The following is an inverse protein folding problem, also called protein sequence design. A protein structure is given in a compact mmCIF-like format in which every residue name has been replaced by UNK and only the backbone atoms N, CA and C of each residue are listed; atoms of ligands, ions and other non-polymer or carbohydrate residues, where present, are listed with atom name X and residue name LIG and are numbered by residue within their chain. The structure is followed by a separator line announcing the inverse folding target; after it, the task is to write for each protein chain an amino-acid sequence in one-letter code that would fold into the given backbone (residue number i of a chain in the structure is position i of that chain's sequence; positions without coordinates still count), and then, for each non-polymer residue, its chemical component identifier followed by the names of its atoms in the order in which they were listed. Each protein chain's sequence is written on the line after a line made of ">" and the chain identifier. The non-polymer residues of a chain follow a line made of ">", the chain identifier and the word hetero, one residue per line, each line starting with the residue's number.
data_IF_646265540439
#
_entry.id   IF_646265540439
#
_cell.length_a   1.000
_cell.length_b   1.000
_cell.length_c   1.000
_cell.angle_alpha   90.00
_cell.angle_beta   90.00
_cell.angle_gamma   90.00
#
_symmetry.space_group_name_H-M   'P 1'
#
loop_
_entity.id
_entity.type
_entity.pdbx_description
1 polymer ?
#
# COMPACT_ATOMS: atom_id res chain seq x y z
N UNK A 1 73.60 22.47 -48.69
CA UNK A 1 73.43 24.41 -49.12
C UNK A 1 72.85 24.78 -48.24
N UNK A 2 73.67 25.23 -47.38
CA UNK A 2 72.69 26.17 -46.34
C UNK A 2 71.51 27.69 -46.69
N UNK A 3 70.68 27.62 -45.56
CA UNK A 3 70.36 29.02 -45.61
C UNK A 3 69.59 28.58 -44.12
N UNK A 4 70.15 29.77 -43.34
CA UNK A 4 69.56 30.44 -42.32
C UNK A 4 68.76 31.49 -42.20
N UNK A 5 67.53 31.43 -41.05
CA UNK A 5 67.33 32.92 -40.63
C UNK A 5 66.20 32.67 -39.65
N UNK A 6 66.37 33.01 -38.75
CA UNK A 6 65.91 34.62 -37.47
C UNK A 6 64.07 34.01 -37.05
N UNK A 7 64.62 33.56 -36.22
CA UNK A 7 63.42 34.04 -34.38
C UNK A 7 62.86 35.52 -34.64
N UNK A 8 61.12 35.18 -34.64
CA UNK A 8 60.74 36.82 -33.65
C UNK A 8 60.05 36.15 -32.96
N UNK A 9 60.22 36.45 -31.95
CA UNK A 9 59.23 36.52 -30.56
C UNK A 9 58.46 37.55 -30.62
N UNK A 10 57.15 37.00 -30.08
CA UNK A 10 55.98 38.35 -30.52
C UNK A 10 55.58 37.51 -28.52
N UNK A 11 55.45 38.57 -27.98
CA UNK A 11 54.88 38.10 -26.64
C UNK A 11 53.25 38.18 -26.84
N UNK A 12 52.20 37.39 -27.08
CA UNK A 12 50.70 37.32 -26.44
C UNK A 12 49.96 37.17 -25.18
N UNK A 13 49.69 38.22 -24.55
CA UNK A 13 49.10 37.92 -23.49
C UNK A 13 48.67 36.71 -23.29
N UNK A 14 48.49 35.78 -22.52
CA UNK A 14 47.77 34.78 -22.01
C UNK A 14 46.85 35.36 -20.75
N UNK A 15 45.23 35.50 -21.30
CA UNK A 15 44.42 36.13 -20.77
C UNK A 15 43.68 34.85 -20.02
N UNK A 16 44.35 34.53 -18.69
CA UNK A 16 43.53 32.92 -17.89
C UNK A 16 42.05 33.28 -17.24
N UNK A 17 41.90 33.05 -18.24
CA UNK A 17 40.31 33.00 -18.14
C UNK A 17 39.56 31.90 -16.68
N UNK A 18 39.85 32.08 -15.76
CA UNK A 18 39.64 31.65 -14.60
C UNK A 18 37.45 30.99 -14.61
N UNK A 19 37.24 30.60 -15.29
CA UNK A 19 35.82 29.30 -15.29
C UNK A 19 35.33 29.28 -13.92
N UNK A 20 35.14 29.72 -12.76
CA UNK A 20 34.39 29.45 -11.90
C UNK A 20 33.38 29.04 -11.92
N UNK A 21 33.28 27.52 -12.60
CA UNK A 21 32.44 26.51 -12.22
C UNK A 21 31.52 26.15 -10.70
N UNK A 22 30.69 27.15 -10.08
CA UNK A 22 29.91 26.81 -9.18
C UNK A 22 29.12 25.38 -9.56
N UNK A 23 29.98 24.03 -9.11
CA UNK A 23 29.47 23.03 -8.87
C UNK A 23 28.36 23.34 -8.25
N UNK A 24 26.62 23.56 -8.42
CA UNK A 24 25.57 23.35 -7.75
C UNK A 24 25.77 21.76 -7.25
N UNK A 25 26.18 21.41 -5.43
CA UNK A 25 25.63 20.31 -5.12
C UNK A 25 24.03 20.85 -4.74
N UNK A 26 23.05 19.94 -5.54
CA UNK A 26 21.94 19.78 -5.36
C UNK A 26 22.32 18.70 -4.43
N UNK A 27 22.16 19.33 -2.92
CA UNK A 27 21.73 18.64 -1.57
C UNK A 27 20.21 18.44 -1.93
N UNK A 28 20.01 16.74 -1.93
CA UNK A 28 19.11 16.26 -1.72
C UNK A 28 18.59 16.65 -0.27
N UNK A 29 17.60 17.33 0.11
CA UNK A 29 17.47 17.40 1.15
C UNK A 29 16.63 16.13 1.41
N UNK A 30 16.82 15.31 2.13
CA UNK A 30 15.90 14.17 3.68
C UNK A 30 15.07 15.03 3.82
N UNK A 31 14.14 15.45 3.45
CA UNK A 31 13.16 15.80 3.88
C UNK A 31 12.30 14.59 4.71
N UNK A 32 12.95 14.59 5.80
CA UNK A 32 12.32 13.48 6.52
C UNK A 32 10.86 14.35 7.32
N UNK A 33 9.94 14.44 7.15
CA UNK A 33 8.65 14.71 7.53
C UNK A 33 8.34 15.00 8.59
N UNK A 34 8.16 15.95 9.40
CA UNK A 34 8.18 15.77 11.00
C UNK A 34 7.82 14.82 11.65
N UNK A 35 7.94 14.51 12.85
CA UNK A 35 7.01 13.09 13.01
C UNK A 35 6.38 13.82 14.07
N UNK A 36 5.12 13.85 13.21
CA UNK A 36 4.15 14.32 13.41
C UNK A 36 3.47 12.78 14.77
N UNK A 37 3.39 13.38 15.50
CA UNK A 37 3.48 12.55 17.06
C UNK A 37 2.19 12.18 16.57
N UNK A 38 2.02 10.31 16.24
CA UNK A 38 0.76 9.63 15.37
C UNK A 38 -0.51 10.12 16.29
N UNK A 39 -1.63 10.18 15.60
CA UNK A 39 -2.99 10.18 16.66
C UNK A 39 -3.36 8.96 17.52
N UNK A 40 -2.42 7.69 16.56
CA UNK A 40 -2.54 6.49 16.88
C UNK A 40 -1.49 5.54 17.43
N UNK A 41 -0.88 6.28 18.47
CA UNK A 41 0.64 5.84 18.98
C UNK A 41 0.51 4.28 19.29
N UNK A 42 -0.92 3.75 19.69
CA UNK A 42 -1.05 2.47 20.57
C UNK A 42 -2.36 2.00 19.81
N UNK A 43 -2.19 0.30 20.22
CA UNK A 43 -3.54 -0.16 19.89
C UNK A 43 -4.51 0.23 20.80
N UNK A 44 -6.02 0.47 20.51
CA UNK A 44 -6.95 1.00 21.45
C UNK A 44 -7.56 -0.52 22.17
N UNK A 45 -8.48 -0.69 22.87
CA UNK A 45 -9.68 -2.17 23.21
C UNK A 45 -9.57 -2.23 21.90
N UNK A 46 -9.66 -4.00 21.77
CA UNK A 46 -9.84 -4.58 20.75
C UNK A 46 -11.24 -4.51 20.41
N UNK A 47 -11.89 -3.75 21.67
CA UNK A 47 -13.80 -3.86 21.27
C UNK A 47 -13.66 -2.86 20.19
N UNK A 48 -12.91 -2.06 20.40
CA UNK A 48 -13.22 -0.57 19.47
C UNK A 48 -12.67 -1.17 18.39
N UNK A 49 -12.25 -1.80 17.98
CA UNK A 49 -12.03 -2.64 15.95
C UNK A 49 -13.25 -3.56 15.80
N UNK A 50 -13.37 -4.16 16.84
CA UNK A 50 -15.18 -4.99 16.04
C UNK A 50 -15.97 -4.51 15.76
N UNK A 51 -16.82 -5.04 14.69
CA UNK A 51 -18.22 -4.69 14.97
C UNK A 51 -19.17 -5.74 15.45
N UNK A 52 -20.39 -4.94 16.51
CA UNK A 52 -20.88 -6.02 17.07
C UNK A 52 -22.27 -6.66 16.46
N UNK A 53 -22.16 -5.81 15.32
CA UNK A 53 -23.59 -6.60 14.20
C UNK A 53 -23.04 -7.00 13.47
N UNK A 54 -23.16 -8.34 13.61
CA UNK A 54 -21.85 -9.07 12.79
C UNK A 54 -22.39 -9.13 10.92
N UNK A 55 -24.22 -8.84 11.15
CA UNK A 55 -25.01 -8.54 9.85
C UNK A 55 -24.47 -7.34 8.62
N UNK A 56 -24.21 -6.06 9.80
CA UNK A 56 -23.76 -4.89 9.67
C UNK A 56 -22.10 -4.75 8.92
N UNK A 57 -21.66 -6.25 9.40
CA UNK A 57 -20.39 -6.21 8.98
C UNK A 57 -20.20 -6.97 7.39
N UNK A 58 -21.30 -7.78 7.51
CA UNK A 58 -21.80 -8.84 6.11
C UNK A 58 -22.03 -7.88 5.28
N UNK A 59 -22.93 -6.74 5.15
CA UNK A 59 -23.55 -5.94 4.14
C UNK A 59 -22.35 -5.34 3.77
N UNK A 60 -21.42 -4.74 4.90
CA UNK A 60 -20.63 -3.58 4.43
C UNK A 60 -18.92 -4.29 3.89
N UNK A 61 -18.87 -5.35 3.88
CA UNK A 61 -18.03 -6.35 3.31
C UNK A 61 -18.37 -6.04 1.56
N UNK A 62 -19.70 -6.99 1.55
CA UNK A 62 -20.02 -6.89 -0.07
C UNK A 62 -19.78 -5.63 -0.71
N UNK A 63 -19.57 -4.39 0.36
CA UNK A 63 -20.06 -3.22 -0.92
C UNK A 63 -18.47 -3.44 -1.17
N UNK A 64 -17.71 -4.07 -1.32
CA UNK A 64 -16.18 -3.84 -1.92
C UNK A 64 -15.98 -4.12 -2.94
N UNK A 65 -17.18 -5.15 -3.78
CA UNK A 65 -17.47 -5.06 -5.36
C UNK A 65 -18.22 -5.08 -5.82
N UNK A 66 -18.95 -5.22 -7.07
CA UNK A 66 -19.81 -5.28 -7.63
C UNK A 66 -20.74 -6.65 -7.60
N UNK A 67 -22.44 -6.90 -7.47
CA UNK A 67 -23.00 -7.50 -6.88
C UNK A 67 -22.94 -8.58 -7.42
N UNK A 68 -22.59 -8.79 -8.97
CA UNK A 68 -22.56 -9.83 -9.47
C UNK A 68 -20.96 -10.52 -8.94
N UNK A 69 -20.25 -10.04 -8.49
CA UNK A 69 -19.47 -10.98 -7.56
C UNK A 69 -19.46 -10.72 -5.96
N UNK A 70 -20.23 -10.15 -5.63
CA UNK A 70 -20.05 -10.03 -4.01
C UNK A 70 -21.48 -11.06 -3.05
N UNK A 71 -22.50 -10.75 -4.19
CA UNK A 71 -23.08 -11.90 -3.68
C UNK A 71 -22.76 -13.40 -3.38
N UNK A 72 -22.05 -13.76 -4.35
CA UNK A 72 -22.15 -15.39 -4.13
C UNK A 72 -20.28 -15.28 -3.50
N UNK A 73 -19.96 -14.18 -3.11
CA UNK A 73 -18.78 -14.08 -2.66
C UNK A 73 -18.92 -14.96 -1.05
N UNK A 74 -17.65 -15.66 -1.05
CA UNK A 74 -16.96 -16.05 0.81
C UNK A 74 -17.00 -14.78 1.59
N UNK A 75 -17.76 -14.63 2.88
CA UNK A 75 -17.84 -13.56 3.24
C UNK A 75 -17.14 -13.90 5.11
N UNK A 76 -16.20 -13.01 5.37
CA UNK A 76 -15.59 -13.40 6.75
C UNK A 76 -16.03 -12.23 7.65
N UNK A 77 -16.20 -11.92 8.95
CA UNK A 77 -16.09 -11.13 9.77
C UNK A 77 -15.47 -11.00 10.83
N UNK A 78 -14.30 -10.35 11.36
CA UNK A 78 -13.60 -10.02 12.50
C UNK A 78 -14.34 -10.00 13.45
N UNK A 79 -14.06 -11.44 14.29
CA UNK A 79 -13.88 -12.06 15.83
C UNK A 79 -13.24 -11.32 16.53
N UNK A 80 -13.54 -12.01 18.14
CA UNK A 80 -12.36 -11.94 18.92
C UNK A 80 -11.26 -13.08 19.08
N UNK A 81 -11.57 -13.66 18.48
CA UNK A 81 -10.43 -15.26 17.76
C UNK A 81 -9.98 -14.69 16.12
N UNK A 82 -10.07 -13.97 15.45
CA UNK A 82 -9.75 -13.68 13.91
C UNK A 82 -10.84 -13.61 13.18
N UNK A 83 -10.65 -14.14 12.00
CA UNK A 83 -12.09 -13.75 10.95
C UNK A 83 -12.66 -15.13 10.28
N UNK A 84 -13.55 -15.39 10.72
CA UNK A 84 -14.39 -16.18 11.08
C UNK A 84 -15.44 -16.10 9.60
N UNK A 85 -15.61 -16.94 9.18
CA UNK A 85 -16.78 -17.11 7.84
C UNK A 85 -18.43 -16.88 8.55
N UNK A 86 -18.53 -15.90 7.93
CA UNK A 86 -20.07 -15.48 8.13
C UNK A 86 -20.98 -16.18 7.34
N UNK A 87 -20.38 -15.67 5.73
CA UNK A 87 -21.37 -16.39 4.37
C UNK A 87 -20.30 -17.57 3.93
N UNK A 88 -20.60 -18.58 3.54
CA UNK A 88 -20.19 -19.00 2.31
C UNK A 88 -20.56 -19.07 0.75
N UNK A 89 -19.64 -18.86 -0.20
CA UNK A 89 -19.66 -17.98 -1.09
C UNK A 89 -19.33 -19.84 -1.91
N UNK A 90 -19.48 -19.35 -3.16
CA UNK A 90 -19.29 -20.29 -4.35
C UNK A 90 -18.82 -20.19 -5.70
N UNK A 91 -18.25 -18.64 -5.59
CA UNK A 91 -17.27 -17.85 -6.85
C UNK A 91 -15.87 -17.80 -6.38
N UNK A 92 -15.20 -18.28 -5.68
CA UNK A 92 -13.93 -18.30 -4.90
C UNK A 92 -13.54 -16.97 -4.59
N UNK A 93 -14.17 -16.22 -4.60
CA UNK A 93 -14.09 -14.67 -3.56
C UNK A 93 -14.03 -14.90 -2.45
N UNK A 94 -13.15 -13.69 -2.02
CA UNK A 94 -13.50 -13.36 -0.42
C UNK A 94 -13.68 -12.36 -0.10
N UNK A 95 -14.70 -11.67 0.85
CA UNK A 95 -14.70 -10.40 0.91
C UNK A 95 -14.78 -10.21 2.32
N UNK A 96 -13.98 -8.99 3.24
CA UNK A 96 -13.76 -8.95 4.67
C UNK A 96 -14.12 -7.48 4.74
N UNK A 97 -14.02 -6.59 5.65
CA UNK A 97 -13.49 -5.38 6.41
C UNK A 97 -12.53 -5.56 6.84
N UNK A 98 -11.37 -5.10 6.43
CA UNK A 98 -9.98 -5.27 6.87
C UNK A 98 -10.02 -3.58 7.97
N UNK A 99 -8.84 -3.94 9.09
CA UNK A 99 -8.32 -2.90 9.85
C UNK A 99 -7.37 -2.19 9.60
N UNK A 100 -6.95 -1.39 10.54
CA UNK A 100 -6.02 -0.10 10.09
C UNK A 100 -4.68 -1.13 10.40
N UNK A 101 -4.66 -1.86 11.00
CA UNK A 101 -3.50 -3.00 11.21
C UNK A 101 -2.59 -3.63 9.64
N UNK A 102 -3.41 -3.41 8.80
CA UNK A 102 -3.34 -4.03 7.60
C UNK A 102 -2.33 -3.23 6.87
N UNK A 103 -2.30 -1.53 7.26
CA UNK A 103 -1.84 -0.51 6.30
C UNK A 103 -0.04 -1.21 6.47
N UNK A 104 0.44 -0.10 5.82
CA UNK A 104 2.29 -0.10 6.46
C UNK A 104 2.65 0.15 7.57
N UNK A 105 3.46 -0.10 7.79
CA UNK A 105 4.27 0.34 9.94
C UNK A 105 4.22 1.34 9.81
N UNK A 106 4.81 2.68 8.55
CA UNK A 106 4.88 3.77 8.92
C UNK A 106 4.15 4.72 8.65
N UNK A 107 2.96 3.91 8.60
CA UNK A 107 1.50 4.75 8.44
C UNK A 107 1.20 5.13 9.63
N UNK A 108 0.59 6.73 9.67
CA UNK A 108 0.46 7.17 11.16
C UNK A 108 -0.46 6.37 11.43
N UNK A 109 -1.85 6.50 11.12
CA UNK A 109 -3.14 5.62 11.30
C UNK A 109 -2.94 3.94 11.53
N UNK A 110 -1.79 3.48 11.99
CA UNK A 110 -1.68 1.81 11.68
C UNK A 110 -2.70 1.44 12.82
N UNK A 111 -2.89 2.38 13.79
CA UNK A 111 -3.32 1.77 15.27
C UNK A 111 -4.76 2.79 15.06
N UNK A 112 -5.68 3.44 14.50
CA UNK A 112 -7.06 4.14 14.25
C UNK A 112 -7.89 3.07 14.33
N UNK A 113 -8.46 2.94 15.55
CA UNK A 113 -9.95 1.61 15.73
C UNK A 113 -11.13 2.23 14.72
N UNK A 114 -11.27 3.06 14.37
CA UNK A 114 -12.32 3.64 13.00
C UNK A 114 -12.29 2.79 11.75
N UNK A 115 -11.20 2.28 11.39
CA UNK A 115 -10.77 1.91 10.10
C UNK A 115 -12.04 1.23 9.94
N UNK A 116 -12.51 1.23 8.60
CA UNK A 116 -13.29 -0.40 8.31
C UNK A 116 -12.81 -0.11 6.40
N UNK A 117 -12.60 -0.74 6.26
CA UNK A 117 -12.07 -0.96 4.67
C UNK A 117 -12.49 -2.22 4.01
N UNK A 118 -13.33 -2.31 3.61
CA UNK A 118 -14.17 -3.45 2.62
C UNK A 118 -13.17 -3.52 1.58
N UNK A 119 -12.98 -4.99 1.67
CA UNK A 119 -12.39 -5.52 0.14
C UNK A 119 -12.86 -6.70 0.34
N UNK A 120 -13.02 -6.98 -1.35
CA UNK A 120 -12.93 -8.70 -1.90
C UNK A 120 -11.66 -9.28 -2.68
N UNK A 121 -11.08 -10.18 -2.30
CA UNK A 121 -10.34 -10.57 -2.53
C UNK A 121 -10.69 -11.44 -3.78
N UNK A 122 -9.90 -11.81 -5.32
CA UNK A 122 -10.38 -13.47 -5.97
C UNK A 122 -9.59 -14.12 -5.58
N UNK A 123 -10.12 -15.71 -5.94
CA UNK A 123 -9.47 -16.35 -5.62
C UNK A 123 -7.50 -16.82 -5.76
N UNK A 124 -7.40 -16.39 -5.97
CA UNK A 124 -5.78 -16.06 -6.28
C UNK A 124 -5.15 -15.46 -5.05
N UNK A 125 -5.79 -14.14 -4.84
CA UNK A 125 -5.50 -12.95 -3.49
C UNK A 125 -5.81 -14.23 -2.32
N UNK A 126 -6.32 -14.58 -2.48
CA UNK A 126 -7.71 -15.36 -1.31
C UNK A 126 -7.17 -16.66 -0.61
N UNK A 127 -6.09 -17.29 -1.99
CA UNK A 127 -5.20 -18.13 -1.32
C UNK A 127 -3.45 -17.57 -0.85
N UNK A 128 -3.77 -16.42 -1.13
CA UNK A 128 -1.81 -15.42 -0.93
C UNK A 128 -2.24 -14.25 -0.57
N UNK A 129 -2.54 -13.30 -0.61
CA UNK A 129 -2.45 -11.85 -0.46
C UNK A 129 -3.13 -11.67 1.25
N UNK A 130 -4.49 -12.69 0.48
CA UNK A 130 -5.12 -12.67 2.15
C UNK A 130 -4.93 -13.38 3.27
N UNK A 131 -3.87 -14.08 3.29
CA UNK A 131 -3.13 -14.49 4.38
C UNK A 131 -2.50 -13.94 5.20
N UNK A 132 -1.54 -12.74 4.57
CA UNK A 132 -0.80 -11.84 5.42
C UNK A 132 -2.02 -11.16 6.07
N UNK A 133 -2.97 -10.41 5.89
CA UNK A 133 -4.04 -9.68 6.67
C UNK A 133 -4.45 -11.04 8.12
N UNK A 134 -4.43 -11.85 7.55
CA UNK A 134 -4.73 -13.49 8.87
C UNK A 134 -3.36 -13.54 9.58
N UNK A 135 -2.73 -13.33 9.25
CA UNK A 135 -1.54 -12.85 10.00
C UNK A 135 -1.00 -11.70 10.68
N UNK A 136 -1.61 -10.73 10.28
CA UNK A 136 -1.36 -9.53 10.84
C UNK A 136 -2.41 -9.96 12.38
N UNK A 137 -3.76 -9.99 11.68
CA UNK A 137 -4.80 -10.34 12.88
C UNK A 137 -4.35 -10.99 14.02
N UNK A 138 -3.35 -12.59 13.61
CA UNK A 138 -3.13 -13.21 14.89
C UNK A 138 -1.97 -12.44 15.72
N UNK A 139 -1.46 -12.09 15.68
CA UNK A 139 -0.21 -10.87 15.96
C UNK A 139 -0.53 -10.09 16.55
N UNK A 140 -1.70 -9.55 16.09
CA UNK A 140 -2.34 -8.32 16.83
C UNK A 140 -3.38 -9.05 18.30
N UNK A 141 -3.87 -10.01 17.55
CA UNK A 141 -4.15 -11.05 19.26
C UNK A 141 -4.03 -12.03 19.70
N UNK A 142 -2.82 -11.65 19.70
CA UNK A 142 -1.75 -12.04 20.49
C UNK A 142 -0.58 -11.06 21.38
N UNK A 143 -1.45 -10.02 21.24
CA UNK A 143 -0.88 -8.70 21.99
C UNK A 143 0.75 -7.97 21.51
N UNK A 144 0.66 -8.58 20.41
CA UNK A 144 2.08 -7.68 19.87
C UNK A 144 1.98 -7.06 19.43
N UNK A 145 3.60 -5.91 20.07
CA UNK A 145 3.50 -4.26 19.77
C UNK A 145 3.51 -4.19 17.99
N UNK A 146 3.52 -3.01 17.55
CA UNK A 146 4.01 -2.96 16.07
C UNK A 146 5.46 -3.11 15.84
N UNK A 147 6.80 -2.60 16.56
CA UNK A 147 7.90 -3.46 15.96
C UNK A 147 7.82 -5.17 16.51
N UNK A 148 7.27 -5.17 17.48
CA UNK A 148 7.22 -6.87 17.38
C UNK A 148 6.47 -7.85 16.04
N UNK A 149 5.06 -7.27 15.65
CA UNK A 149 4.72 -7.49 15.23
C UNK A 149 5.88 -7.41 13.20
N UNK A 150 6.22 -6.17 13.27
CA UNK A 150 7.54 -6.09 12.24
C UNK A 150 8.12 -6.98 11.78
N UNK A 151 9.30 -7.21 13.09
CA UNK A 151 10.11 -8.55 13.13
C UNK A 151 9.70 -9.91 13.05
N UNK A 152 8.17 -9.86 13.51
CA UNK A 152 7.61 -11.26 13.33
C UNK A 152 7.49 -11.79 11.73
N UNK A 153 6.58 -10.82 10.81
CA UNK A 153 6.52 -10.97 9.97
C UNK A 153 7.91 -11.01 8.92
N UNK A 154 9.05 -10.37 9.31
CA UNK A 154 10.38 -10.47 8.50
C UNK A 154 10.98 -11.60 9.00
N UNK A 155 10.85 -12.36 10.02
CA UNK A 155 11.02 -13.53 10.13
C UNK A 155 10.51 -14.79 9.43
N UNK A 156 9.06 -14.35 9.43
CA UNK A 156 8.27 -15.64 8.16
C UNK A 156 8.45 -15.38 6.85
N UNK A 157 8.76 -14.06 6.58
CA UNK A 157 8.88 -13.81 4.97
C UNK A 157 10.52 -14.94 5.02
N UNK A 158 11.60 -14.46 6.09
CA UNK A 158 12.58 -14.87 5.58
C UNK A 158 12.85 -16.19 5.33
N UNK A 159 12.08 -17.29 6.42
CA UNK A 159 11.63 -18.76 6.62
C UNK A 159 11.18 -19.34 5.42
N UNK A 160 10.67 -18.57 4.79
CA UNK A 160 9.34 -18.54 3.47
C UNK A 160 7.40 -19.17 4.09
N UNK A 161 8.06 -18.86 5.30
CA UNK A 161 6.00 -19.23 6.13
C UNK A 161 5.10 -18.66 4.93
N UNK A 162 5.55 -17.26 4.72
CA UNK A 162 4.76 -16.82 4.28
C UNK A 162 5.08 -16.12 2.63
N UNK A 163 4.13 -17.22 1.58
CA UNK A 163 4.88 -17.59 0.30
C UNK A 163 3.66 -15.68 -0.39
N UNK A 164 4.68 -15.32 -1.84
CA UNK A 164 4.54 -14.53 -2.44
C UNK A 164 3.14 -14.32 -3.34
N UNK A 165 2.61 -13.90 -3.78
CA UNK A 165 1.43 -13.69 -4.21
C UNK A 165 1.51 -14.42 -5.44
N UNK A 166 0.42 -15.24 -5.60
CA UNK A 166 0.02 -16.09 -6.46
C UNK A 166 -0.59 -15.25 -7.91
N UNK A 167 0.02 -15.80 -9.20
CA UNK A 167 -0.01 -14.79 -10.51
C UNK A 167 -1.34 -14.56 -10.48
N UNK A 168 -1.80 -13.39 -11.08
CA UNK A 168 -3.23 -12.97 -11.22
C UNK A 168 -3.97 -12.26 -9.52
N UNK A 169 -3.40 -12.25 -8.45
CA UNK A 169 -4.13 -12.64 -7.37
C UNK A 169 -4.37 -10.97 -7.02
N UNK A 170 -5.78 -9.94 -7.18
CA UNK A 170 -5.71 -9.39 -6.99
C UNK A 170 -7.73 -9.04 -5.97
N UNK A 171 -7.65 -8.07 -5.72
CA UNK A 171 -8.54 -7.29 -5.02
C UNK A 171 -9.60 -5.92 -5.22
N UNK A 172 -10.58 -5.85 -5.05
CA UNK A 172 -11.84 -4.87 -5.38
C UNK A 172 -11.31 -4.14 -3.81
N UNK A 173 -12.07 -2.66 -4.34
CA UNK A 173 -11.79 -1.71 -2.74
C UNK A 173 -12.48 -0.58 -3.51
N UNK A 174 -14.41 -1.26 -3.99
CA UNK A 174 -15.31 0.04 -4.57
C UNK A 174 -16.23 0.42 -3.80
N UNK A 175 -16.23 0.24 -2.48
CA UNK A 175 -17.25 0.83 -1.15
C UNK A 175 -17.06 2.48 -1.20
N UNK A 176 -18.03 2.69 -1.35
CA UNK A 176 -18.27 4.40 -0.96
C UNK A 176 -18.35 4.44 0.93
N UNK A 177 -19.00 3.41 1.48
CA UNK A 177 -19.05 3.09 2.86
C UNK A 177 -17.62 3.14 3.31
N UNK A 178 -16.60 2.96 3.25
CA UNK A 178 -15.45 2.37 3.78
C UNK A 178 -15.06 3.69 4.74
N UNK A 179 -14.60 3.50 5.61
CA UNK A 179 -13.76 4.75 6.56
C UNK A 179 -12.44 4.28 6.45
N UNK A 180 -11.29 4.69 5.83
CA UNK A 180 -10.05 4.80 5.55
C UNK A 180 -9.16 5.01 6.81
N UNK A 181 -9.16 6.42 6.72
CA UNK A 181 -8.21 7.45 7.25
C UNK A 181 -9.09 8.61 7.86
N UNK A 182 -8.82 9.36 9.00
CA UNK A 182 -8.93 10.61 9.17
C UNK A 182 -8.48 11.95 8.27
N UNK A 183 -7.76 11.86 7.37
CA UNK A 183 -7.46 12.66 6.34
C UNK A 183 -8.16 12.29 5.17
N UNK A 184 -8.63 11.11 4.45
CA UNK A 184 -8.95 11.21 3.68
C UNK A 184 -10.74 10.84 3.32
N UNK A 185 -11.16 10.25 4.85
CA UNK A 185 -12.54 9.63 4.87
C UNK A 185 -12.40 8.37 4.39
N UNK A 186 -12.86 7.86 3.28
CA UNK A 186 -12.61 7.17 1.84
C UNK A 186 -11.63 7.71 1.18
N UNK A 187 -11.33 6.39 0.26
CA UNK A 187 -10.41 6.22 -0.92
C UNK A 187 -11.51 6.53 -2.09
N UNK A 188 -11.11 6.77 -3.13
CA UNK A 188 -11.69 6.87 -4.84
C UNK A 188 -11.26 4.85 -4.94
N UNK A 189 -12.99 4.78 -5.46
CA UNK A 189 -13.00 3.45 -5.87
C UNK A 189 -11.53 2.58 -6.86
N UNK A 190 -11.04 1.62 -6.52
CA UNK A 190 -10.18 1.30 -7.39
C UNK A 190 -9.24 -0.56 -7.04
N UNK A 191 -9.16 -0.95 -8.02
CA UNK A 191 -8.79 -2.25 -7.94
C UNK A 191 -7.11 -2.44 -7.14
N UNK A 192 -6.26 -3.60 -6.74
CA UNK A 192 -5.02 -3.79 -6.14
C UNK A 192 -4.83 -4.91 -6.85
N UNK A 193 -3.79 -4.51 -7.21
CA UNK A 193 -3.17 -5.98 -7.95
C UNK A 193 -1.99 -6.25 -7.28
N UNK A 194 -1.73 -7.54 -6.51
CA UNK A 194 -0.93 -7.53 -5.93
C UNK A 194 0.14 -8.77 -6.02
N UNK A 195 0.99 -8.20 -6.38
CA UNK A 195 2.15 -8.68 -7.37
C UNK A 195 3.44 -9.12 -6.39
N UNK A 196 4.09 -9.94 -6.47
CA UNK A 196 5.90 -10.65 -6.11
C UNK A 196 6.66 -9.37 -6.27
N UNK A 197 7.69 -8.94 -5.06
CA UNK A 197 8.32 -7.64 -4.59
C UNK A 197 8.45 -7.20 -5.60
N UNK A 198 8.28 -5.98 -6.18
CA UNK A 198 8.42 -5.14 -7.77
C UNK A 198 8.73 -3.94 -7.41
N UNK A 199 9.43 -3.13 -8.37
CA UNK A 199 10.04 -1.77 -7.98
C UNK A 199 8.52 -1.43 -8.66
N UNK A 200 7.74 -0.12 -8.07
CA UNK A 200 6.89 0.42 -8.88
C UNK A 200 7.23 1.11 -10.52
N UNK A 201 8.35 1.60 -10.37
CA UNK A 201 8.88 1.96 -11.78
C UNK A 201 8.87 1.25 -12.36
N UNK A 202 9.26 0.18 -12.56
CA UNK A 202 8.58 -1.30 -14.18
C UNK A 202 7.28 -1.48 -14.03
N UNK A 203 6.25 -0.76 -13.17
CA UNK A 203 4.74 -0.36 -14.31
C UNK A 203 4.34 1.12 -14.19
N UNK A 204 5.15 1.83 -13.88
CA UNK A 204 5.19 2.98 -14.44
C UNK A 204 4.05 3.80 -13.55
N UNK A 205 4.39 3.40 -12.56
CA UNK A 205 3.25 3.65 -10.91
C UNK A 205 4.18 5.31 -10.60
N UNK A 206 3.01 5.94 -10.09
CA UNK A 206 3.35 7.10 -9.82
C UNK A 206 3.98 7.81 -10.88
N UNK A 207 3.90 7.94 -12.49
CA UNK A 207 4.30 8.68 -12.97
C UNK A 207 3.67 9.47 -14.07
N UNK A 208 3.62 11.02 -14.16
CA UNK A 208 2.59 12.10 -14.80
C UNK A 208 1.90 11.27 -15.74
N UNK A 209 0.35 11.14 -15.68
CA UNK A 209 -0.63 10.60 -15.77
C UNK A 209 -0.78 8.97 -16.20
N UNK A 210 -0.34 8.26 -15.28
CA UNK A 210 0.07 6.78 -15.05
C UNK A 210 -1.20 6.41 -14.38
N UNK A 211 -2.39 5.60 -14.89
CA UNK A 211 -3.36 5.63 -13.42
C UNK A 211 -3.15 4.49 -12.59
N UNK A 212 -1.27 3.88 -12.37
CA UNK A 212 -0.96 3.10 -11.52
C UNK A 212 -0.45 3.81 -10.47
N UNK A 213 -0.95 3.47 -9.72
CA UNK A 213 -0.16 4.29 -8.18
C UNK A 213 0.26 3.25 -7.55
N UNK A 214 1.14 3.49 -6.64
CA UNK A 214 1.65 2.73 -5.33
C UNK A 214 1.57 3.31 -4.26
N UNK A 215 1.30 3.14 -3.10
CA UNK A 215 1.11 3.86 -1.79
C UNK A 215 2.61 4.73 -1.17
N UNK A 216 3.06 5.83 -0.81
CA UNK A 216 3.83 6.54 -0.57
C UNK A 216 4.54 5.49 0.75
N UNK A 217 4.07 5.00 1.27
CA UNK A 217 4.64 4.38 2.96
C UNK A 217 5.14 2.68 2.25
N UNK A 218 6.46 2.67 2.55
CA UNK A 218 6.98 1.91 2.38
C UNK A 218 7.51 1.04 3.21
N UNK A 219 7.17 0.78 4.44
CA UNK A 219 7.66 -0.05 6.14
C UNK A 219 6.34 -1.66 5.78
N UNK A 220 6.60 -2.50 4.33
CA UNK A 220 5.72 -3.53 4.19
C UNK A 220 6.68 -4.33 3.89
N UNK A 221 7.04 -5.27 5.01
CA UNK A 221 7.32 -6.62 5.48
C UNK A 221 7.33 -7.61 4.50
N UNK A 222 6.04 -8.03 4.00
CA UNK A 222 5.57 -9.00 3.35
C UNK A 222 6.24 -8.86 2.04
N UNK A 223 6.16 -10.23 1.07
CA UNK A 223 6.95 -10.37 0.19
C UNK A 223 6.31 -9.81 -1.22
N UNK A 224 5.09 -8.67 -0.99
CA UNK A 224 4.42 -8.42 -2.07
C UNK A 224 4.86 -6.66 -2.47
N UNK A 225 4.13 -6.52 -3.54
CA UNK A 225 3.83 -4.76 -4.28
C UNK A 225 2.37 -4.85 -4.35
N UNK A 226 1.74 -3.48 -3.86
CA UNK A 226 0.75 -3.46 -4.22
C UNK A 226 0.34 -2.26 -5.39
N UNK A 227 -0.04 -3.05 -6.32
CA UNK A 227 -0.10 -1.41 -7.43
C UNK A 227 -1.88 -1.31 -7.50
N UNK A 228 -2.57 0.08 -7.22
CA UNK A 228 -3.58 0.63 -7.21
C UNK A 228 -3.92 1.21 -8.43
N UNK A 229 -5.02 0.60 -9.08
CA UNK A 229 -5.69 1.40 -10.36
C UNK A 229 -7.32 2.11 -10.26
N UNK A 230 -7.05 3.34 -10.04
CA UNK A 230 -8.38 3.99 -9.61
C UNK A 230 -8.94 3.71 -10.88
N UNK A 231 -10.82 3.79 -10.12
CA UNK A 231 -12.08 2.94 -11.38
C UNK A 231 -12.95 4.29 -11.42
N UNK A 232 -13.71 4.12 -11.93
CA UNK A 232 -14.67 5.63 -12.47
C UNK A 232 -15.98 5.16 -11.75
N UNK A 233 -16.12 4.33 -11.32
CA UNK A 233 -17.27 3.52 -10.37
C UNK A 233 -17.44 2.92 -9.39
N UNK A 234 -17.78 3.22 -8.07
CA UNK A 234 -18.45 2.80 -6.85
C UNK A 234 -18.79 1.15 -7.54
N UNK A 235 -18.51 0.28 -6.06
CA UNK A 235 -19.06 -1.08 -6.65
C UNK A 235 -20.78 -1.18 -6.58
N UNK A 236 -21.55 -0.15 -6.28
CA UNK A 236 -23.47 0.23 -6.87
C UNK A 236 -23.64 0.89 -8.35
N UNK A 237 -22.40 1.25 -9.02
CA UNK A 237 -22.36 1.94 -10.47
C UNK A 237 -22.47 2.91 -10.33
N UNK A 238 -22.73 3.62 -9.18
CA UNK A 238 -22.89 4.71 -9.03
C UNK A 238 -20.86 6.02 -9.56
N UNK A 239 -20.65 7.09 -10.28
CA UNK A 239 -19.96 7.37 -10.04
C UNK A 239 -18.89 7.94 -8.51
N UNK A 240 -17.32 7.37 -9.06
CA UNK A 240 -16.74 8.13 -8.14
C UNK A 240 -16.47 9.40 -8.28
N UNK A 241 -15.60 10.08 -7.63
CA UNK A 241 -15.11 11.53 -7.57
C UNK A 241 -14.16 11.53 -8.53
N UNK A 242 -14.18 12.82 -9.24
CA UNK A 242 -13.26 13.07 -11.00
C UNK A 242 -11.96 12.28 -10.51
N UNK A 243 -11.28 11.53 -11.52
CA UNK A 243 -10.05 11.69 -11.09
C UNK A 243 -8.47 12.18 -11.69
#
# INVERSE_FOLDING_TARGET
>A
MNCKIIKTITWGNLVLVAVLGAAWQIQAQDTKAPDAKSPYPSMAPLDQYLMTDRDAEVALARTAAPKSISDDATVMVLTRHGYETAVKGTNGFVCIVDRAWTSAFDHPGFWNPKNRSPICYNAAAARSSLLYTFNRVKLVLAGLTKPQMLERIKAEVANRELPPPEPGAMSYMLSKEGYLNDQAGHWVPHLMFHIPKTEGASWGANLDGSPVVVAPFRLVPEPETIFLVPVANWSDGTPGPPM
#
